data_IF_180265493360
#
_entry.id   IF_180265493360
#
_cell.length_a   1.000
_cell.length_b   1.000
_cell.length_c   1.000
_cell.angle_alpha   90.00
_cell.angle_beta   90.00
_cell.angle_gamma   90.00
#
_symmetry.space_group_name_H-M   'P 1'
#
loop_
_entity.id
_entity.type
_entity.pdbx_description
1 polymer ?
#
# COMPACT_ATOMS: atom_id res chain seq x y z
N UNK A 1 27.53 33.72 63.54
CA UNK A 1 26.69 33.93 62.23
C UNK A 1 26.92 32.83 61.32
N UNK A 2 25.84 31.82 60.66
CA UNK A 2 26.30 30.30 60.09
C UNK A 2 26.28 30.83 58.48
N UNK A 3 27.45 30.29 58.34
CA UNK A 3 27.44 30.07 56.30
C UNK A 3 26.27 29.35 55.74
N UNK A 4 25.00 29.92 55.12
CA UNK A 4 24.36 28.94 54.31
C UNK A 4 25.03 28.68 53.13
N UNK A 5 25.58 27.80 52.85
CA UNK A 5 26.17 27.07 51.48
C UNK A 5 24.96 26.80 50.67
N UNK A 6 24.13 27.11 50.07
CA UNK A 6 23.37 27.14 49.22
C UNK A 6 23.42 26.06 48.34
N UNK A 7 23.22 24.54 48.32
CA UNK A 7 23.34 23.61 47.49
C UNK A 7 22.73 23.64 46.08
N UNK A 8 22.94 24.10 45.44
CA UNK A 8 22.73 24.43 43.86
C UNK A 8 22.06 23.07 43.73
N UNK A 9 20.88 22.17 43.86
CA UNK A 9 20.38 21.38 43.14
C UNK A 9 20.53 21.16 41.91
N UNK A 10 21.22 20.36 41.01
CA UNK A 10 21.45 19.75 39.99
C UNK A 10 20.77 19.11 39.48
N UNK A 11 19.13 20.13 39.31
CA UNK A 11 18.01 19.25 38.41
C UNK A 11 18.22 19.20 37.22
N UNK A 12 19.28 20.39 36.77
CA UNK A 12 19.55 20.10 34.76
C UNK A 12 20.46 19.52 34.42
N UNK A 13 21.15 18.88 35.51
CA UNK A 13 21.97 17.61 34.86
C UNK A 13 21.44 16.27 34.99
N UNK A 14 20.29 16.27 36.01
CA UNK A 14 19.89 15.12 36.30
C UNK A 14 18.84 15.03 35.05
N UNK A 15 18.33 16.14 34.64
CA UNK A 15 17.21 16.35 33.33
C UNK A 15 17.46 16.08 32.34
N UNK A 16 19.08 16.48 32.32
CA UNK A 16 19.76 16.18 30.47
C UNK A 16 20.78 15.26 30.54
N UNK A 17 20.40 14.26 31.71
CA UNK A 17 21.08 12.98 31.72
C UNK A 17 20.17 12.36 31.13
N UNK A 18 18.23 12.79 32.08
CA UNK A 18 17.80 11.50 31.65
C UNK A 18 16.80 11.78 30.14
N UNK A 19 17.20 12.86 29.54
CA UNK A 19 16.83 13.49 28.07
C UNK A 19 17.81 12.55 27.54
N UNK A 20 18.99 12.28 27.46
CA UNK A 20 19.98 12.05 27.01
C UNK A 20 19.84 10.29 26.90
N UNK A 21 19.60 9.34 27.96
CA UNK A 21 19.34 8.44 28.33
C UNK A 21 18.14 8.13 27.60
N UNK A 22 16.94 8.64 27.59
CA UNK A 22 15.78 8.63 26.56
C UNK A 22 16.11 8.35 24.89
N UNK A 23 17.01 9.67 24.70
CA UNK A 23 17.46 9.76 23.35
C UNK A 23 18.39 8.58 23.25
N UNK A 24 19.27 7.98 23.53
CA UNK A 24 20.14 6.73 23.44
C UNK A 24 19.35 5.70 24.06
N UNK A 25 17.88 5.62 24.55
CA UNK A 25 16.97 4.53 24.24
C UNK A 25 16.31 4.83 23.16
N UNK A 26 16.83 5.35 21.84
CA UNK A 26 16.17 4.88 20.46
C UNK A 26 16.88 3.32 20.57
N UNK A 27 15.28 2.52 20.96
CA UNK A 27 15.40 1.65 20.81
C UNK A 27 14.93 2.37 19.41
N UNK A 28 15.72 1.88 18.23
CA UNK A 28 14.98 1.99 16.27
C UNK A 28 14.19 0.61 16.89
N UNK A 29 13.14 0.83 16.96
CA UNK A 29 11.62 0.10 16.98
C UNK A 29 12.21 -0.12 15.20
N UNK A 30 12.50 -1.37 15.23
CA UNK A 30 12.42 -1.84 14.04
C UNK A 30 11.47 -1.67 13.58
N UNK A 31 11.31 -0.54 12.05
CA UNK A 31 10.12 -0.25 11.19
C UNK A 31 9.42 -1.70 11.52
N UNK A 32 8.17 -1.74 11.70
CA UNK A 32 7.28 -3.03 12.22
C UNK A 32 7.05 -3.32 10.56
N UNK A 33 7.64 -4.85 10.30
CA UNK A 33 7.45 -5.24 9.04
C UNK A 33 6.62 -5.43 8.64
N UNK A 34 5.96 -4.40 7.71
CA UNK A 34 4.51 -4.17 7.02
C UNK A 34 5.07 -4.70 5.36
N UNK A 35 3.89 -5.02 4.96
CA UNK A 35 4.43 -5.25 3.31
C UNK A 35 4.71 -6.59 3.64
N UNK A 36 4.25 -7.46 4.33
CA UNK A 36 5.00 -8.95 4.43
C UNK A 36 4.44 -9.93 3.60
N UNK A 37 3.13 -10.14 3.38
CA UNK A 37 2.35 -10.87 2.52
C UNK A 37 2.87 -11.74 1.34
N UNK A 38 3.07 -12.79 0.91
CA UNK A 38 3.73 -13.00 0.28
C UNK A 38 3.55 -12.92 -1.10
N UNK A 39 4.22 -12.50 -2.22
CA UNK A 39 3.61 -11.86 -3.32
C UNK A 39 4.45 -12.11 -4.44
N UNK A 40 4.39 -12.12 -5.81
CA UNK A 40 4.86 -12.58 -7.06
C UNK A 40 4.47 -10.98 -7.88
N UNK A 41 5.35 -10.69 -8.43
CA UNK A 41 5.49 -9.85 -9.55
C UNK A 41 4.88 -10.37 -10.84
N UNK A 42 3.74 -9.82 -11.70
CA UNK A 42 3.26 -10.40 -12.76
C UNK A 42 3.11 -9.44 -13.85
N UNK A 43 3.33 -8.28 -13.82
CA UNK A 43 3.60 -7.69 -14.84
C UNK A 43 4.38 -6.21 -14.10
N UNK A 44 5.10 -5.65 -15.16
CA UNK A 44 6.07 -4.50 -14.74
C UNK A 44 6.26 -3.87 -16.29
N UNK A 45 5.83 -2.01 -15.95
CA UNK A 45 6.26 -1.15 -16.81
C UNK A 45 6.36 -0.06 -16.55
N UNK A 46 7.51 0.62 -17.01
CA UNK A 46 8.15 1.47 -16.06
C UNK A 46 8.59 1.48 -14.82
N UNK A 47 7.97 2.54 -14.32
CA UNK A 47 7.91 2.15 -12.94
C UNK A 47 6.56 0.97 -11.82
N UNK A 48 5.79 1.39 -12.66
CA UNK A 48 4.45 0.44 -12.46
C UNK A 48 5.07 -1.11 -12.15
N UNK A 49 4.46 -1.54 -10.97
CA UNK A 49 4.49 -3.37 -10.88
C UNK A 49 3.37 -3.54 -10.56
N UNK A 50 2.84 -4.55 -10.84
CA UNK A 50 1.69 -5.65 -11.06
C UNK A 50 2.27 -6.60 -9.70
N UNK A 51 1.45 -6.87 -8.90
CA UNK A 51 1.53 -8.16 -7.77
C UNK A 51 0.36 -8.70 -7.70
N UNK A 52 0.75 -10.47 -7.54
CA UNK A 52 -0.42 -10.98 -7.41
C UNK A 52 -0.11 -11.40 -6.26
N UNK A 53 -0.67 -12.00 -5.17
CA UNK A 53 -0.96 -12.45 -3.81
C UNK A 53 -0.76 -13.45 -3.80
N UNK A 54 0.20 -14.62 -2.76
CA UNK A 54 -0.34 -15.97 -3.01
C UNK A 54 -1.18 -16.76 -1.88
N UNK A 55 -2.21 -17.52 -2.11
CA UNK A 55 -2.95 -17.77 -1.68
C UNK A 55 -2.61 -18.70 -0.45
N UNK A 56 -4.02 -18.62 0.63
CA UNK A 56 -3.32 -19.18 1.75
C UNK A 56 -3.91 -20.23 2.34
N UNK A 57 -4.23 -20.94 0.96
CA UNK A 57 -4.45 -22.51 1.21
C UNK A 57 -6.17 -22.45 1.65
N UNK A 58 -6.72 -21.56 1.38
CA UNK A 58 -8.33 -21.58 1.60
C UNK A 58 -8.94 -21.63 0.83
N UNK A 59 -10.31 -22.12 0.16
CA UNK A 59 -11.05 -22.25 -0.44
C UNK A 59 -10.99 -21.01 -1.71
N UNK A 60 -10.33 -20.94 -2.77
CA UNK A 60 -10.48 -19.55 -3.44
C UNK A 60 -11.70 -19.53 -4.21
N UNK A 61 -12.47 -17.82 -4.25
CA UNK A 61 -13.51 -17.05 -4.71
C UNK A 61 -12.23 -17.52 -6.54
N UNK A 62 -13.45 -17.33 -7.43
CA UNK A 62 -13.68 -16.99 -9.08
C UNK A 62 -12.64 -16.25 -9.45
N UNK A 63 -13.45 -15.10 -8.67
CA UNK A 63 -13.17 -14.19 -9.55
C UNK A 63 -12.36 -13.17 -8.51
N UNK A 64 -11.34 -12.45 -9.35
CA UNK A 64 -9.94 -11.75 -8.49
C UNK A 64 -10.64 -10.31 -8.61
N UNK A 65 -9.87 -10.18 -7.27
CA UNK A 65 -9.82 -8.46 -7.13
C UNK A 65 -8.21 -7.85 -7.75
N UNK A 66 -8.60 -6.76 -8.48
CA UNK A 66 -7.49 -5.72 -8.29
C UNK A 66 -7.94 -4.67 -7.11
N UNK A 67 -6.63 -4.18 -6.87
CA UNK A 67 -6.25 -3.27 -5.75
C UNK A 67 -5.82 -2.00 -6.62
N UNK A 68 -6.63 -0.75 -6.87
CA UNK A 68 -5.87 0.54 -7.25
C UNK A 68 -5.33 1.32 -6.17
N UNK A 69 -4.42 1.74 -5.72
CA UNK A 69 -4.22 2.77 -4.65
C UNK A 69 -4.17 4.37 -5.00
N UNK A 70 -3.54 4.88 -4.72
CA UNK A 70 -3.15 6.75 -5.16
C UNK A 70 -2.14 6.68 -5.27
N UNK A 71 -1.37 7.87 -6.30
CA UNK A 71 -0.12 7.97 -6.84
C UNK A 71 0.78 8.45 -5.99
N UNK A 72 0.39 9.31 -4.51
CA UNK A 72 0.80 9.56 -3.57
C UNK A 72 1.47 8.75 -2.33
N UNK A 73 0.94 7.85 -2.23
CA UNK A 73 1.17 7.05 -1.53
C UNK A 73 1.79 5.52 -1.83
N UNK A 74 2.60 5.05 -0.82
CA UNK A 74 2.76 3.71 -1.55
C UNK A 74 1.76 2.52 -0.87
N UNK A 75 1.39 1.41 -1.68
CA UNK A 75 0.05 0.58 -1.62
C UNK A 75 0.58 -0.58 -0.04
N UNK A 76 1.83 0.19 0.18
CA UNK A 76 1.64 -1.50 1.60
C UNK A 76 0.95 -0.64 2.57
N UNK A 77 -0.15 0.19 2.46
CA UNK A 77 -0.73 0.59 3.80
C UNK A 77 -2.13 -0.38 3.49
N UNK A 78 -2.35 -0.85 2.31
CA UNK A 78 -3.22 -2.11 2.22
C UNK A 78 -2.72 -2.73 2.63
N UNK A 79 -1.73 -3.61 3.16
CA UNK A 79 -1.07 -4.39 3.56
C UNK A 79 0.50 -4.17 4.92
N UNK A 80 -0.57 -3.39 5.90
CA UNK A 80 0.17 -3.10 7.29
C UNK A 80 0.79 -4.57 8.25
N UNK A 81 -0.10 -4.45 9.32
CA UNK A 81 0.36 -5.71 10.02
C UNK A 81 -0.55 -6.96 9.79
N UNK A 82 -0.52 -7.87 9.69
CA UNK A 82 -1.47 -9.16 9.71
C UNK A 82 -2.86 -8.53 10.15
N UNK A 83 -3.25 -8.17 11.47
CA UNK A 83 -3.69 -7.56 11.99
C UNK A 83 -5.11 -6.56 11.04
N UNK A 84 -4.30 -5.83 10.29
CA UNK A 84 -4.95 -4.37 10.26
C UNK A 84 -4.39 -4.06 8.28
N UNK A 85 -4.10 -5.71 8.00
CA UNK A 85 -3.86 -5.65 6.30
C UNK A 85 -5.17 -6.02 5.73
N UNK A 86 -5.52 -5.08 5.13
CA UNK A 86 -6.51 -5.28 3.73
C UNK A 86 -6.21 -6.63 2.95
N UNK A 87 -5.32 -6.65 2.33
CA UNK A 87 -5.25 -7.40 1.70
C UNK A 87 -4.91 -9.11 2.54
N UNK A 88 -4.38 -9.48 3.80
CA UNK A 88 -4.64 -10.20 4.77
C UNK A 88 -6.17 -10.70 4.25
N UNK A 89 -6.55 -9.74 5.02
CA UNK A 89 -8.46 -10.06 5.52
C UNK A 89 -9.07 -10.75 3.83
N UNK A 90 -8.86 -10.34 2.71
CA UNK A 90 -9.07 -10.55 1.79
C UNK A 90 -8.52 -12.45 1.13
N UNK A 91 -7.27 -11.98 1.76
CA UNK A 91 -6.33 -13.66 1.33
C UNK A 91 -7.63 -14.79 1.93
N UNK A 92 -8.06 -14.60 3.33
CA UNK A 92 -8.43 -15.52 4.53
C UNK A 92 -9.76 -15.70 4.10
N UNK A 93 -10.59 -14.64 3.78
CA UNK A 93 -11.61 -14.67 3.07
C UNK A 93 -11.52 -15.37 1.28
N UNK A 94 -10.54 -15.77 1.03
CA UNK A 94 -10.31 -16.81 -0.59
C UNK A 94 -10.21 -15.63 -1.62
N UNK A 95 -10.30 -14.55 -1.52
CA UNK A 95 -10.18 -13.62 -2.75
C UNK A 95 -8.44 -13.81 -3.58
N UNK A 96 -8.61 -13.97 -5.00
CA UNK A 96 -7.35 -13.66 -5.68
C UNK A 96 -7.02 -12.16 -5.46
N UNK A 97 -6.18 -11.93 -4.55
CA UNK A 97 -5.41 -10.28 -4.54
C UNK A 97 -4.69 -10.48 -5.51
N UNK A 98 -4.98 -8.87 -5.97
CA UNK A 98 -3.56 -8.33 -7.02
C UNK A 98 -3.37 -6.85 -6.44
N UNK A 99 -2.26 -6.28 -7.03
CA UNK A 99 -2.15 -5.20 -6.20
C UNK A 99 -1.14 -4.25 -7.40
N UNK A 100 -1.81 -3.02 -7.77
CA UNK A 100 -0.50 -2.43 -8.69
C UNK A 100 0.07 -1.65 -7.67
N UNK A 101 1.24 -1.16 -7.72
CA UNK A 101 2.27 -0.44 -7.48
C UNK A 101 3.11 0.59 -8.47
N UNK A 102 2.33 1.83 -8.44
CA UNK A 102 2.49 2.79 -9.43
C UNK A 102 4.21 3.51 -9.24
N UNK A 103 4.81 3.16 -8.06
CA UNK A 103 5.99 3.45 -8.39
C UNK A 103 6.41 4.84 -8.05
N UNK A 104 7.09 5.17 -8.16
CA UNK A 104 7.91 6.95 -7.83
C UNK A 104 7.87 7.85 -9.22
N UNK A 105 7.05 8.48 -9.11
CA UNK A 105 7.38 9.63 -10.55
C UNK A 105 8.88 10.10 -10.87
N UNK A 106 9.67 9.95 -12.16
CA UNK A 106 10.76 11.17 -11.99
C UNK A 106 10.40 11.98 -12.97
N UNK A 107 11.53 12.46 -13.98
CA UNK A 107 11.44 13.06 -14.99
C UNK A 107 11.04 12.97 -15.95
N UNK A 108 11.14 11.50 -16.49
CA UNK A 108 10.02 10.85 -17.60
C UNK A 108 8.50 10.85 -17.17
N UNK A 109 8.00 11.60 -15.96
CA UNK A 109 6.69 11.13 -16.23
C UNK A 109 6.29 12.56 -16.41
N UNK A 110 6.50 13.86 -16.90
CA UNK A 110 6.70 14.91 -17.00
C UNK A 110 5.53 14.91 -18.09
N UNK A 111 5.64 14.47 -18.79
CA UNK A 111 4.25 14.47 -19.84
C UNK A 111 2.98 13.23 -19.98
N UNK A 112 3.55 12.76 -18.97
CA UNK A 112 1.97 11.64 -18.59
C UNK A 112 1.03 12.31 -17.82
N UNK A 113 0.07 12.11 -18.58
CA UNK A 113 -1.46 12.86 -18.15
C UNK A 113 -2.61 11.66 -17.73
N UNK A 114 -3.75 12.47 -17.25
CA UNK A 114 -4.35 11.39 -16.46
C UNK A 114 -5.02 9.82 -17.35
N UNK A 115 -5.32 10.66 -18.53
CA UNK A 115 -5.88 9.27 -19.86
C UNK A 115 -4.92 8.07 -19.75
N UNK A 116 -3.60 8.74 -19.71
CA UNK A 116 -2.08 7.41 -19.90
C UNK A 116 -2.40 6.48 -18.61
N UNK A 117 -2.61 6.96 -17.21
CA UNK A 117 -3.20 6.16 -16.16
C UNK A 117 -4.20 5.54 -16.39
N UNK A 118 -5.45 5.85 -16.83
CA UNK A 118 -6.63 5.09 -16.72
C UNK A 118 -6.69 4.08 -17.59
N UNK A 119 -6.58 4.75 -19.17
CA UNK A 119 -6.50 4.10 -20.27
C UNK A 119 -5.19 3.07 -20.74
N UNK A 120 -4.19 3.86 -20.25
CA UNK A 120 -3.03 3.34 -20.40
C UNK A 120 -2.24 2.19 -19.44
N UNK A 121 -1.96 2.72 -18.27
CA UNK A 121 -1.60 1.63 -17.29
C UNK A 121 -3.01 0.90 -16.66
N UNK A 122 -3.59 1.46 -15.85
CA UNK A 122 -4.46 0.68 -15.47
C UNK A 122 -5.42 -0.15 -16.84
N UNK A 123 -5.56 0.14 -17.49
CA UNK A 123 -6.17 -0.58 -18.79
C UNK A 123 -5.40 -2.31 -18.99
N UNK A 124 -4.09 -2.13 -19.05
CA UNK A 124 -2.84 -2.72 -19.50
C UNK A 124 -3.12 -3.66 -17.82
N UNK A 125 -2.95 -3.35 -16.62
CA UNK A 125 -3.17 -3.68 -15.29
C UNK A 125 -4.28 -4.89 -15.48
N UNK A 126 -5.27 -4.14 -15.89
CA UNK A 126 -7.00 -5.26 -16.14
C UNK A 126 -6.70 -6.07 -16.90
N UNK A 127 -6.05 -6.12 -17.85
CA UNK A 127 -5.96 -6.98 -18.89
C UNK A 127 -4.91 -8.34 -18.26
N UNK A 128 -4.00 -7.63 -17.83
CA UNK A 128 -2.80 -8.57 -17.11
C UNK A 128 -3.88 -9.66 -15.69
N UNK A 129 -4.57 -8.81 -15.18
CA UNK A 129 -5.02 -9.77 -14.27
C UNK A 129 -6.47 -10.61 -14.83
N UNK A 130 -6.78 -10.31 -15.90
CA UNK A 130 -7.97 -11.00 -16.41
C UNK A 130 -7.14 -11.94 -17.05
N UNK A 131 -5.87 -11.99 -17.83
CA UNK A 131 -5.43 -13.14 -18.33
C UNK A 131 -4.75 -14.01 -17.25
N UNK A 132 -4.19 -13.69 -16.20
CA UNK A 132 -3.53 -13.93 -15.41
C UNK A 132 -4.75 -15.19 -14.43
N UNK A 133 -5.83 -14.45 -14.32
CA UNK A 133 -6.75 -15.80 -13.30
C UNK A 133 -8.05 -16.14 -14.57
N UNK A 134 -7.26 -16.16 -15.66
CA UNK A 134 -8.58 -17.11 -16.92
C UNK A 134 -9.81 -15.95 -16.38
N UNK A 135 -10.17 -14.62 -16.56
CA UNK A 135 -11.53 -14.28 -16.26
C UNK A 135 -11.84 -13.23 -17.20
N UNK A 136 -12.92 -13.09 -17.81
CA UNK A 136 -13.43 -12.08 -18.71
C UNK A 136 -13.74 -10.84 -18.39
N UNK A 137 -14.38 -10.59 -17.01
CA UNK A 137 -14.30 -9.52 -16.07
C UNK A 137 -13.50 -9.81 -14.64
N UNK A 138 -13.39 -8.99 -13.63
CA UNK A 138 -12.51 -8.88 -12.61
C UNK A 138 -13.22 -7.74 -11.51
N UNK A 139 -13.10 -7.88 -10.20
CA UNK A 139 -13.33 -6.81 -9.63
C UNK A 139 -12.44 -5.92 -9.24
N UNK A 140 -12.91 -4.10 -9.26
CA UNK A 140 -12.21 -3.48 -9.06
C UNK A 140 -12.30 -2.39 -7.88
N UNK A 141 -11.56 -2.66 -7.13
CA UNK A 141 -10.75 -1.69 -5.54
C UNK A 141 -10.60 -0.55 -5.50
N UNK A 142 -10.52 0.90 -5.49
CA UNK A 142 -9.99 1.62 -5.83
C UNK A 142 -9.87 2.36 -4.39
N UNK A 143 -8.96 2.88 -3.97
CA UNK A 143 -8.48 3.55 -2.40
C UNK A 143 -8.16 4.96 -2.57
N UNK A 144 -8.63 5.87 -1.91
CA UNK A 144 -8.53 7.53 -2.27
C UNK A 144 -8.15 8.10 -3.85
N UNK A 145 -7.12 8.23 -4.71
CA UNK A 145 -7.35 8.61 -5.75
C UNK A 145 -7.45 7.66 -6.38
N UNK A 146 -7.04 6.62 -6.36
CA UNK A 146 -7.12 5.08 -6.80
C UNK A 146 -8.94 4.59 -6.73
N UNK A 147 -9.48 4.95 -5.87
CA UNK A 147 -10.84 5.43 -6.22
C UNK A 147 -11.76 5.86 -7.58
N UNK A 148 -11.39 7.49 -7.30
CA UNK A 148 -11.21 8.39 -8.72
C UNK A 148 -11.12 7.32 -9.96
N UNK A 149 -10.02 7.24 -10.22
CA UNK A 149 -9.33 6.07 -11.07
C UNK A 149 -10.00 5.06 -11.75
N UNK A 150 -10.05 4.43 -10.67
CA UNK A 150 -11.42 2.93 -11.00
C UNK A 150 -12.47 3.06 -11.20
N UNK A 151 -13.08 4.71 -11.01
CA UNK A 151 -14.10 4.98 -11.12
C UNK A 151 -14.14 5.60 -12.84
N UNK A 152 -13.51 6.16 -13.05
CA UNK A 152 -13.55 6.74 -14.45
C UNK A 152 -13.54 5.43 -15.17
N UNK A 153 -12.44 4.89 -14.80
CA UNK A 153 -11.94 3.22 -15.72
C UNK A 153 -13.33 2.37 -15.84
N UNK A 154 -14.07 2.41 -14.69
CA UNK A 154 -15.15 1.56 -14.47
C UNK A 154 -16.38 2.32 -15.89
N UNK A 155 -16.49 3.46 -15.31
CA UNK A 155 -17.44 4.36 -16.40
C UNK A 155 -16.68 3.99 -18.17
N UNK A 156 -15.98 3.94 -18.22
CA UNK A 156 -14.98 3.99 -19.59
C UNK A 156 -15.31 2.29 -20.16
N UNK A 157 -15.24 1.55 -19.62
CA UNK A 157 -14.94 0.32 -19.78
C UNK A 157 -15.70 -0.82 -18.66
N UNK A 158 -16.96 -0.71 -19.12
CA UNK A 158 -17.89 -1.42 -18.33
C UNK A 158 -17.67 -3.25 -18.44
N UNK A 159 -17.65 -3.62 -19.77
CA UNK A 159 -17.37 -4.68 -19.96
C UNK A 159 -16.36 -5.40 -19.44
N UNK A 160 -15.01 -4.68 -18.70
CA UNK A 160 -13.89 -5.23 -18.03
C UNK A 160 -14.18 -5.84 -16.79
N UNK A 161 -15.22 -4.92 -16.06
CA UNK A 161 -15.52 -4.80 -14.71
C UNK A 161 -16.63 -5.33 -14.27
N UNK A 162 -16.50 -6.43 -13.48
CA UNK A 162 -17.34 -6.67 -12.94
C UNK A 162 -18.74 -6.20 -11.53
N UNK A 163 -17.60 -5.75 -10.57
CA UNK A 163 -17.83 -5.12 -9.49
C UNK A 163 -16.90 -3.45 -9.39
N UNK A 164 -17.31 -2.52 -8.82
CA UNK A 164 -16.04 -1.80 -8.44
C UNK A 164 -16.77 -1.50 -6.82
N UNK A 165 -15.55 -1.35 -6.24
CA UNK A 165 -15.69 -0.87 -4.74
C UNK A 165 -14.89 0.59 -4.56
N UNK A 166 -15.11 1.57 -3.44
CA UNK A 166 -14.09 2.98 -3.71
C UNK A 166 -14.34 3.05 -2.18
N UNK A 167 -13.34 3.48 -1.67
CA UNK A 167 -12.90 3.54 -0.05
C UNK A 167 -12.10 5.21 0.09
#
# INVERSE_FOLDING_TARGET
>A
MPTTTQETNNSWQKDFITLIKQLSHTDRQSLPAVGSSPKELIYKENKLQLFHYKPLGVKQKKTPILLTYALVNRPYITDLEPKRSLVQGLLEHGYPVYLIDWGYPDSSDKLTRLNDYINGYLHRCVQHVKRHAKRKKIDLLGICQGGVFSLCYTALHPDEIRKLITL
#
